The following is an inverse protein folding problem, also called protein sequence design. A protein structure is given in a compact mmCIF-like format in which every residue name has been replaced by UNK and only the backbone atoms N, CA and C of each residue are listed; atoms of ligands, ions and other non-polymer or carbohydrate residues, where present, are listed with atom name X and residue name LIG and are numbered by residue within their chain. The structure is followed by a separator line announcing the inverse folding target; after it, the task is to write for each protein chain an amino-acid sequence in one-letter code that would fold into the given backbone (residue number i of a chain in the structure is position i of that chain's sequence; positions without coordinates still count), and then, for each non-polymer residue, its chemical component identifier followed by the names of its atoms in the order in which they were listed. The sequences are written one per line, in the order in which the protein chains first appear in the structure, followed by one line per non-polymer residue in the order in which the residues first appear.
data_IF_948646170852
#
_entry.id   IF_948646170852
#
_cell.length_a   1.000
_cell.length_b   1.000
_cell.length_c   1.000
_cell.angle_alpha   90.00
_cell.angle_beta   90.00
_cell.angle_gamma   90.00
#
_symmetry.space_group_name_H-M   'P 1'
#
loop_
_entity.id
_entity.type
_entity.pdbx_description
1 polymer ?
#
# COMPACT_ATOMS: atom_id res chain seq x y z
N UNK A 1 -3.47 19.79 -13.37
CA UNK A 1 -2.52 19.18 -12.77
C UNK A 1 -2.12 17.21 -13.23
N UNK A 2 -1.21 16.73 -12.61
CA UNK A 2 -0.86 15.69 -12.99
C UNK A 2 -0.67 14.88 -12.25
N UNK A 3 -0.68 13.46 -12.36
CA UNK A 3 -0.31 12.34 -11.43
C UNK A 3 1.06 12.02 -12.05
N UNK A 4 1.87 11.35 -10.68
CA UNK A 4 2.93 10.92 -10.59
C UNK A 4 3.21 10.03 -9.51
N UNK A 5 2.97 8.33 -9.73
CA UNK A 5 3.13 7.30 -9.00
C UNK A 5 4.71 6.65 -8.87
N UNK A 6 5.18 6.41 -7.50
CA UNK A 6 6.42 5.87 -7.54
C UNK A 6 6.04 4.16 -7.06
N UNK A 7 5.83 3.37 -8.14
CA UNK A 7 6.20 2.58 -8.29
C UNK A 7 7.45 1.51 -8.03
N UNK A 8 8.44 2.34 -8.25
CA UNK A 8 10.40 1.40 -8.33
C UNK A 8 10.67 0.78 -7.02
N UNK A 9 10.02 0.58 -5.96
CA UNK A 9 10.83 0.15 -4.35
C UNK A 9 10.47 -1.73 -4.85
N UNK A 10 12.02 -2.37 -4.04
CA UNK A 10 11.97 -3.59 -4.18
C UNK A 10 11.58 -4.36 -3.30
N UNK A 11 10.71 -3.91 -2.49
CA UNK A 11 10.26 -4.87 -1.20
C UNK A 11 10.62 -5.82 -0.27
N UNK A 12 12.19 -5.30 -0.45
CA UNK A 12 13.27 -6.75 0.28
C UNK A 12 12.73 -7.09 1.75
N UNK A 13 11.70 -6.15 2.44
CA UNK A 13 11.72 -5.92 3.44
C UNK A 13 10.26 -7.06 4.16
N UNK A 14 9.47 -7.20 2.84
CA UNK A 14 8.10 -8.10 2.70
C UNK A 14 8.90 -9.58 2.58
N UNK A 15 9.80 -9.86 1.60
CA UNK A 15 9.89 -11.36 1.61
C UNK A 15 9.99 -11.91 2.88
N UNK A 16 9.12 -13.08 2.42
CA UNK A 16 9.13 -14.18 0.98
C UNK A 16 8.35 -13.41 -0.13
N UNK A 17 7.17 -12.82 0.16
CA UNK A 17 6.02 -12.33 -0.53
C UNK A 17 6.41 -11.70 -1.58
N UNK A 18 7.16 -11.18 -1.40
CA UNK A 18 8.41 -9.78 -2.90
C UNK A 18 9.20 -10.71 -3.61
N UNK A 19 9.65 -12.23 -3.85
CA UNK A 19 10.36 -12.99 -4.70
C UNK A 19 9.99 -12.84 -5.72
N UNK A 20 8.12 -13.15 -5.60
CA UNK A 20 7.92 -13.39 -7.36
C UNK A 20 6.91 -11.89 -7.67
N UNK A 21 7.06 -10.81 -7.57
CA UNK A 21 5.99 -10.14 -7.52
C UNK A 21 6.58 -8.54 -6.62
N UNK A 22 6.08 -7.45 -7.30
CA UNK A 22 6.57 -6.07 -6.76
C UNK A 22 5.36 -5.59 -5.33
N UNK A 23 6.03 -5.00 -4.61
CA UNK A 23 5.41 -5.14 -3.20
C UNK A 23 4.04 -3.93 -3.48
N UNK A 24 3.92 -3.61 -4.15
CA UNK A 24 3.34 -2.45 -4.53
C UNK A 24 1.26 -3.42 -5.39
N UNK A 25 1.55 -4.91 -5.54
CA UNK A 25 0.85 -5.48 -5.65
C UNK A 25 0.35 -6.22 -4.55
N UNK A 26 0.77 -6.29 -3.59
CA UNK A 26 0.55 -7.18 -2.49
C UNK A 26 -0.75 -6.21 -2.30
N UNK A 27 -2.08 -7.54 -2.05
CA UNK A 27 -3.43 -6.54 -1.82
C UNK A 27 -3.21 -6.40 -0.22
N UNK A 28 -4.11 -5.41 -0.05
CA UNK A 28 -4.82 -5.10 1.23
C UNK A 28 -6.30 -5.43 0.83
N UNK A 29 -7.09 -5.61 1.83
CA UNK A 29 -8.99 -6.06 1.64
C UNK A 29 -9.13 -6.42 0.36
N UNK A 30 -7.93 -7.54 -0.71
CA UNK A 30 -8.48 -7.95 -1.77
C UNK A 30 -7.81 -7.12 -2.64
N UNK A 31 -7.41 -5.82 -2.50
CA UNK A 31 -7.18 -5.23 -3.64
C UNK A 31 -5.78 -4.91 -3.39
N UNK A 32 -4.88 -4.68 -4.69
CA UNK A 32 -3.26 -4.15 -4.55
C UNK A 32 -3.24 -2.61 -4.38
N UNK A 33 -2.32 -2.84 -3.43
CA UNK A 33 -2.40 -1.31 -2.59
C UNK A 33 -2.23 -0.31 -3.68
N UNK A 34 -1.65 -0.54 -4.81
CA UNK A 34 -1.09 0.22 -5.79
C UNK A 34 -2.67 0.98 -6.35
N UNK A 35 -3.53 0.33 -6.66
CA UNK A 35 -5.14 0.54 -6.87
C UNK A 35 -5.77 2.05 -5.86
N UNK A 36 -5.50 1.71 -4.68
CA UNK A 36 -5.83 2.91 -3.85
C UNK A 36 -5.83 4.10 -4.29
N UNK A 37 -3.72 4.11 -4.49
CA UNK A 37 -3.49 5.36 -5.21
C UNK A 37 -3.76 6.00 -5.96
N UNK A 38 -4.43 5.48 -7.12
CA UNK A 38 -4.73 5.38 -8.46
C UNK A 38 -6.49 6.18 -8.33
N UNK A 39 -7.02 5.46 -7.53
CA UNK A 39 -8.51 6.07 -7.00
C UNK A 39 -8.61 7.46 -5.97
N UNK A 40 -7.59 7.21 -5.34
CA UNK A 40 -7.24 8.42 -4.43
C UNK A 40 -6.71 10.04 -5.80
N UNK A 41 -5.93 9.48 -6.48
CA UNK A 41 -5.63 10.44 -7.43
C UNK A 41 -6.76 10.87 -8.42
N UNK A 42 -7.71 9.96 -8.64
CA UNK A 42 -9.05 10.12 -9.18
C UNK A 42 -9.76 10.98 -9.08
N UNK A 43 -10.00 10.53 -7.36
CA UNK A 43 -11.14 11.50 -6.44
C UNK A 43 -10.80 12.87 -6.34
N UNK A 44 -9.11 13.21 -6.08
CA UNK A 44 -8.79 14.68 -6.55
C UNK A 44 -8.99 15.20 -8.01
N UNK A 45 -9.68 14.06 -9.31
CA UNK A 45 -9.83 14.92 -10.22
C UNK A 45 -8.78 14.55 -10.85
N UNK A 46 -7.61 13.92 -10.55
CA UNK A 46 -6.62 13.49 -11.55
C UNK A 46 -6.46 12.40 -12.59
N UNK A 47 -6.54 12.68 -13.73
CA UNK A 47 -6.87 11.68 -14.41
C UNK A 47 -6.02 11.20 -15.62
N UNK A 48 -4.72 12.02 -15.30
CA UNK A 48 -3.27 11.82 -15.91
C UNK A 48 -2.53 11.57 -14.87
N UNK A 49 -1.61 10.23 -15.29
CA UNK A 49 -1.05 9.34 -14.38
C UNK A 49 0.22 8.96 -15.16
N UNK A 50 1.67 9.33 -14.58
CA UNK A 50 2.71 8.84 -14.92
C UNK A 50 2.90 7.52 -13.96
N UNK A 51 3.38 6.47 -14.39
CA UNK A 51 3.57 5.34 -13.47
C UNK A 51 5.37 5.49 -13.25
N UNK A 52 5.79 5.72 -12.21
CA UNK A 52 7.30 5.57 -12.16
C UNK A 52 7.85 4.17 -11.78
N UNK A 53 7.99 3.61 -13.07
CA UNK A 53 8.66 1.86 -12.56
C UNK A 53 9.91 1.58 -12.43
N UNK A 54 9.99 0.63 -11.29
CA UNK A 54 11.47 0.33 -11.30
C UNK A 54 12.43 -0.94 -12.40
N UNK A 55 13.12 -1.54 -11.39
CA UNK A 55 13.31 -2.38 -12.49
C UNK A 55 13.12 -3.75 -12.08
N UNK A 56 11.97 -4.34 -11.62
CA UNK A 56 11.46 -5.37 -10.80
C UNK A 56 9.90 -5.15 -11.04
N UNK A 57 9.52 -6.33 -11.26
CA UNK A 57 7.58 -6.07 -11.38
C UNK A 57 7.19 -5.10 -12.33
N UNK A 58 7.88 -4.89 -13.53
CA UNK A 58 7.02 -3.95 -14.52
C UNK A 58 6.03 -4.56 -15.17
N UNK A 59 6.19 -5.81 -15.96
CA UNK A 59 5.30 -6.41 -16.65
C UNK A 59 3.98 -6.56 -15.90
N UNK A 60 4.43 -7.48 -14.63
CA UNK A 60 3.10 -7.17 -13.27
C UNK A 60 2.15 -6.19 -13.06
N UNK A 61 2.58 -4.91 -12.99
CA UNK A 61 2.10 -3.72 -12.82
C UNK A 61 1.98 -3.37 -14.03
N UNK A 62 2.14 -3.32 -15.48
CA UNK A 62 1.27 -3.07 -16.80
C UNK A 62 0.47 -3.99 -16.92
N UNK A 63 0.32 -5.13 -17.01
CA UNK A 63 -0.57 -6.39 -17.01
C UNK A 63 -1.87 -6.04 -16.10
N UNK A 64 -1.25 -5.61 -14.45
CA UNK A 64 -2.29 -5.29 -14.08
C UNK A 64 -3.31 -3.84 -14.64
N UNK A 65 -2.24 -2.93 -14.72
CA UNK A 65 -3.01 -1.68 -14.78
C UNK A 65 -3.51 -1.01 -16.23
N UNK A 66 -3.49 -1.83 -17.19
CA UNK A 66 -3.18 -1.38 -17.98
C UNK A 66 -2.93 -0.62 -19.19
N UNK A 67 -3.73 0.16 -19.91
CA UNK A 67 -3.94 1.76 -20.18
C UNK A 67 -4.18 2.45 -19.15
N UNK A 68 -5.33 2.37 -18.05
CA UNK A 68 -5.79 2.77 -16.85
C UNK A 68 -6.88 3.31 -17.07
N UNK A 69 -7.55 2.74 -18.59
CA UNK A 69 -8.70 2.96 -19.24
C UNK A 69 -10.07 2.17 -18.02
N UNK A 70 -9.83 0.97 -17.00
CA UNK A 70 -10.92 0.39 -16.95
C UNK A 70 -10.65 0.96 -15.03
N UNK A 71 -9.95 2.00 -14.91
CA UNK A 71 -10.33 3.07 -13.58
C UNK A 71 -10.06 4.35 -13.97
N UNK A 72 -10.89 4.73 -15.32
CA UNK A 72 -10.86 5.42 -15.53
C UNK A 72 -10.04 7.11 -15.55
N UNK A 73 -8.92 6.16 -16.03
CA UNK A 73 -7.82 7.26 -15.70
C UNK A 73 -6.83 7.45 -17.15
N UNK A 74 -5.88 7.57 -17.76
CA UNK A 74 -4.77 7.54 -18.26
C UNK A 74 -3.36 7.97 -18.03
N UNK A 75 -2.71 6.70 -18.47
CA UNK A 75 -1.63 5.51 -17.42
C UNK A 75 -0.26 5.88 -19.07
N UNK A 76 0.84 6.93 -17.98
CA UNK A 76 1.99 6.36 -18.58
C UNK A 76 3.06 5.88 -17.88
N UNK A 77 3.43 5.14 -18.51
CA UNK A 77 4.52 4.30 -17.97
C UNK A 77 6.08 5.00 -18.16
N UNK A 78 7.00 5.31 -17.16
CA UNK A 78 8.20 5.83 -17.03
C UNK A 78 8.99 4.84 -15.93
N UNK A 79 10.23 4.62 -16.51
CA UNK A 79 11.29 4.29 -16.50
C UNK A 79 12.30 5.02 -15.51
N UNK A 80 12.74 4.30 -14.21
CA UNK A 80 13.14 5.05 -13.45
C UNK A 80 15.02 4.62 -13.63
N UNK A 81 15.13 3.11 -14.18
CA UNK A 81 16.54 2.81 -13.67
C UNK A 81 16.88 2.20 -12.72
N UNK A 82 18.13 2.88 -12.33
CA UNK A 82 18.74 2.79 -11.18
C UNK A 82 17.80 3.28 -10.11
N UNK A 83 17.48 2.71 -8.84
CA UNK A 83 16.78 3.69 -7.87
C UNK A 83 18.25 4.58 -7.32
N UNK A 84 17.93 5.73 -7.50
CA UNK A 84 18.83 6.89 -6.73
C UNK A 84 18.20 7.51 -5.84
N UNK A 85 16.98 7.47 -5.67
CA UNK A 85 16.00 8.23 -4.20
C UNK A 85 14.68 8.61 -5.31
N UNK A 86 14.22 9.28 -4.33
CA UNK A 86 12.79 9.65 -4.22
C UNK A 86 12.84 11.05 -5.30
N UNK A 87 13.63 11.55 -4.84
CA UNK A 87 13.74 12.75 -5.61
C UNK A 87 14.05 12.74 -7.38
N UNK A 88 15.53 11.70 -7.70
CA UNK A 88 15.56 11.01 -8.86
C UNK A 88 13.98 10.79 -9.00
N UNK A 89 13.60 9.54 -8.71
CA UNK A 89 12.10 9.41 -9.34
C UNK A 89 11.31 10.21 -9.81
N UNK A 90 11.15 11.40 -9.40
CA UNK A 90 10.59 13.12 -9.06
C UNK A 90 10.82 13.06 -10.56
N UNK A 91 11.96 13.43 -10.82
CA UNK A 91 13.00 13.96 -11.50
C UNK A 91 12.61 13.07 -13.20
N UNK A 92 12.77 11.94 -13.13
CA UNK A 92 12.39 11.21 -14.21
C UNK A 92 10.62 11.13 -14.86
N UNK A 93 10.24 11.88 -14.23
CA UNK A 93 8.85 12.42 -14.64
C UNK A 93 8.83 13.80 -15.24
N UNK A 94 9.52 14.51 -15.34
CA UNK A 94 10.10 15.69 -16.21
C UNK A 94 9.87 16.10 -17.25
N UNK A 95 9.64 15.20 -18.13
CA UNK A 95 8.93 15.62 -19.69
C UNK A 95 7.88 14.78 -20.01
N UNK A 96 7.27 14.72 -18.71
CA UNK A 96 5.80 13.94 -18.73
C UNK A 96 4.75 15.07 -18.09
N UNK A 97 5.45 15.78 -16.88
CA UNK A 97 4.76 16.46 -16.19
C UNK A 97 5.07 18.09 -17.33
N UNK A 98 5.92 18.74 -17.43
CA UNK A 98 6.15 19.46 -18.67
C UNK A 98 6.09 20.75 -17.66
N UNK A 99 4.89 21.99 -17.72
CA UNK A 99 4.74 23.05 -17.38
C UNK A 99 3.65 22.61 -16.26
N UNK A 100 2.90 21.91 -16.06
CA UNK A 100 2.05 21.77 -14.90
C UNK A 100 2.59 21.36 -13.57
N UNK A 101 1.85 21.78 -12.47
CA UNK A 101 1.88 21.03 -11.06
C UNK A 101 1.02 19.28 -11.33
N UNK A 102 1.94 18.96 -10.03
CA UNK A 102 1.45 17.47 -9.88
C UNK A 102 1.93 16.80 -8.80
N UNK A 103 0.69 16.12 -8.67
CA UNK A 103 0.56 15.16 -7.26
C UNK A 103 1.61 14.03 -7.27
N UNK A 104 2.67 14.10 -6.30
CA UNK A 104 3.79 12.77 -6.21
C UNK A 104 3.36 12.09 -4.78
N UNK A 105 2.79 10.82 -5.53
CA UNK A 105 2.21 9.63 -4.29
C UNK A 105 2.90 8.39 -4.13
N UNK A 106 3.51 7.77 -2.90
CA UNK A 106 3.91 6.52 -3.14
C UNK A 106 3.42 5.53 -3.23
N UNK A 107 3.25 4.69 -4.12
CA UNK A 107 2.72 3.66 -4.72
C UNK A 107 2.51 2.70 -3.60
N UNK A 108 3.12 3.03 -2.22
CA UNK A 108 2.58 1.44 -1.34
C UNK A 108 2.61 1.82 -0.37
N UNK A 109 1.79 3.45 0.04
CA UNK A 109 0.72 3.94 1.24
C UNK A 109 -0.52 3.83 0.75
N UNK A 110 -1.35 3.99 1.66
CA UNK A 110 -2.53 3.51 2.18
C UNK A 110 -3.36 5.02 3.34
N UNK A 111 -4.10 5.58 2.67
CA UNK A 111 -4.80 6.46 2.96
C UNK A 111 -6.32 6.64 3.25
N UNK A 112 -6.76 6.92 4.35
CA UNK A 112 -8.08 7.25 5.07
C UNK A 112 -8.74 8.06 3.99
N UNK A 113 -8.37 9.38 3.93
CA UNK A 113 -9.16 10.62 3.31
C UNK A 113 -7.94 10.98 1.81
N UNK A 114 -7.36 10.04 1.21
CA UNK A 114 -6.95 10.41 -0.27
C UNK A 114 -6.27 11.73 0.35
N UNK A 115 -5.89 11.80 -1.12
CA UNK A 115 -5.25 13.44 -1.25
C UNK A 115 -5.78 14.60 -1.53
N UNK A 116 -7.46 14.40 -1.55
CA UNK A 116 -8.44 15.39 -2.37
C UNK A 116 -8.07 17.28 -1.30
N UNK A 117 -7.97 17.17 0.13
CA UNK A 117 -7.80 17.85 0.99
C UNK A 117 -6.08 18.55 0.63
N UNK A 118 -5.46 18.14 0.41
CA UNK A 118 -3.62 18.31 -0.05
C UNK A 118 -3.83 19.27 -1.36
N UNK A 119 -4.80 18.56 -2.46
CA UNK A 119 -4.53 19.48 -3.58
C UNK A 119 -5.38 20.82 -3.52
N UNK A 120 -6.64 20.40 -2.64
CA UNK A 120 -7.12 21.89 -2.89
C UNK A 120 -6.85 22.93 -1.91
N UNK A 121 -5.99 22.56 -1.06
CA UNK A 121 -5.14 23.41 -0.03
C UNK A 121 -4.07 23.88 -0.94
N UNK A 122 -3.02 23.24 -1.86
CA UNK A 122 -2.12 23.50 -2.30
C UNK A 122 -2.78 24.47 -3.63
N UNK A 123 -3.64 24.08 -4.30
CA UNK A 123 -4.21 25.02 -5.39
C UNK A 123 -5.02 26.50 -4.78
N UNK A 124 -4.81 26.22 -3.67
CA UNK A 124 -5.64 27.77 -3.17
C UNK A 124 -4.79 28.98 -2.94
N UNK A 125 -3.12 28.88 -2.66
CA UNK A 125 -1.80 29.38 -3.09
C UNK A 125 -1.23 29.58 -4.05
N UNK A 126 -0.43 30.12 -3.88
CA UNK A 126 1.28 29.91 -4.58
C UNK A 126 2.11 29.61 -3.60
N UNK A 127 2.37 28.21 -3.91
CA UNK A 127 3.15 26.76 -3.21
C UNK A 127 3.96 26.80 -4.11
N UNK A 128 5.36 26.10 -3.69
CA UNK A 128 6.35 25.29 -4.25
C UNK A 128 6.54 23.80 -4.32
N UNK A 129 5.92 24.03 -3.21
CA UNK A 129 5.35 22.34 -2.61
C UNK A 129 4.05 22.55 -1.82
N UNK A 130 3.43 21.70 -1.71
CA UNK A 130 2.36 20.82 -0.65
C UNK A 130 3.00 19.55 0.13
N UNK A 131 2.96 19.44 0.79
CA UNK A 131 3.29 18.20 1.54
C UNK A 131 2.12 17.63 3.08
N UNK A 132 1.66 16.27 2.70
CA UNK A 132 1.16 15.72 4.09
C UNK A 132 1.90 15.02 4.96
N UNK A 133 1.31 15.88 6.20
CA UNK A 133 1.75 15.09 7.37
C UNK A 133 1.74 14.67 7.93
N UNK A 134 2.10 13.78 8.88
CA UNK A 134 1.13 13.14 10.26
C UNK A 134 1.95 13.30 11.63
N UNK A 135 1.64 12.78 12.35
CA UNK A 135 2.43 12.49 13.83
C UNK A 135 2.40 10.95 14.01
N UNK A 136 3.81 10.93 13.93
CA UNK A 136 4.30 9.32 14.18
C UNK A 136 5.21 8.94 15.74
N UNK A 137 4.99 7.57 16.01
CA UNK A 137 5.36 7.49 17.30
C UNK A 137 7.19 7.46 16.92
N UNK A 138 7.69 7.32 15.62
CA UNK A 138 9.16 6.98 15.65
C UNK A 138 9.87 7.64 14.40
N UNK A 139 9.78 8.83 15.09
CA UNK A 139 9.98 10.19 13.76
C UNK A 139 11.66 9.86 13.14
N UNK A 140 12.21 9.35 13.74
CA UNK A 140 13.85 8.99 13.17
C UNK A 140 13.63 7.92 12.06
N UNK A 141 12.18 7.39 11.70
CA UNK A 141 11.81 6.39 10.28
C UNK A 141 12.18 7.81 9.36
N UNK A 142 11.51 8.58 9.57
CA UNK A 142 11.11 9.54 8.00
C UNK A 142 11.43 10.72 8.04
N UNK A 143 11.02 11.24 7.26
CA UNK A 143 11.78 12.64 6.75
C UNK A 143 10.66 14.32 7.67
N UNK A 144 11.20 14.64 8.84
CA UNK A 144 10.38 15.57 9.27
C UNK A 144 10.37 16.77 9.16
N UNK A 145 9.28 17.51 9.46
CA UNK A 145 8.65 18.57 9.29
C UNK A 145 8.81 19.52 9.97
N UNK A 146 9.35 20.92 10.50
CA UNK A 146 9.33 21.82 11.83
C UNK A 146 8.30 22.65 11.32
N UNK A 147 7.89 23.35 11.82
CA UNK A 147 6.51 24.04 11.74
C UNK A 147 6.51 25.53 13.15
N UNK A 148 6.32 26.18 12.44
CA UNK A 148 6.18 27.67 13.21
C UNK A 148 4.91 27.62 13.82
N UNK A 149 4.23 28.54 14.59
CA UNK A 149 2.94 28.84 15.02
C UNK A 149 1.88 29.21 14.41
N UNK A 150 2.55 29.50 13.36
CA UNK A 150 1.04 29.16 12.26
C UNK A 150 0.96 28.48 11.23
N UNK A 151 1.84 27.10 11.69
CA UNK A 151 1.74 25.79 10.64
C UNK A 151 2.18 26.05 9.09
N UNK A 152 3.53 27.30 9.38
CA UNK A 152 3.70 27.36 8.41
C UNK A 152 5.62 26.11 8.62
N UNK A 153 5.84 25.89 6.82
CA UNK A 153 6.99 25.09 6.86
C UNK A 153 8.42 25.76 7.07
N UNK A 154 9.20 25.85 8.21
CA UNK A 154 10.41 26.44 8.45
C UNK A 154 11.49 25.34 8.18
N UNK A 155 11.56 24.09 8.08
CA UNK A 155 12.73 23.42 8.14
C UNK A 155 12.36 21.79 7.72
N UNK A 156 12.67 21.36 6.72
CA UNK A 156 12.95 20.12 6.43
C UNK A 156 14.24 18.91 6.90
N UNK A 157 13.87 17.54 7.08
CA UNK A 157 14.87 17.00 7.53
C UNK A 157 14.94 15.63 7.37
N UNK A 158 15.35 14.93 6.42
CA UNK A 158 15.59 13.79 6.08
C UNK A 158 15.88 12.45 7.96
N UNK A 159 15.19 11.93 8.00
CA UNK A 159 15.52 10.88 8.85
C UNK A 159 16.78 11.55 10.18
N UNK A 160 16.32 12.10 10.87
CA UNK A 160 17.19 12.99 12.27
C UNK A 160 17.26 12.04 12.93
N UNK A 161 18.28 12.24 13.87
CA UNK A 161 18.89 11.39 15.07
C UNK A 161 18.43 12.12 16.25
N UNK A 162 17.76 13.51 16.20
CA UNK A 162 17.49 14.32 17.32
C UNK A 162 15.81 14.71 16.67
N UNK A 163 14.93 13.92 16.14
CA UNK A 163 13.91 15.26 15.86
C UNK A 163 13.17 16.45 16.37
N UNK A 164 13.33 17.43 15.70
CA UNK A 164 12.71 18.44 16.08
C UNK A 164 11.38 18.48 16.52
N UNK A 165 9.94 17.47 15.99
CA UNK A 165 9.06 17.21 16.08
C UNK A 165 8.65 15.83 15.88
N UNK A 166 7.31 15.28 15.79
CA UNK A 166 6.98 13.85 15.25
C UNK A 166 5.90 14.24 13.95
N UNK A 167 6.18 15.51 13.05
CA UNK A 167 5.17 15.46 12.03
C UNK A 167 6.09 15.19 10.98
N UNK A 168 5.93 14.04 10.16
CA UNK A 168 6.28 13.27 9.37
C UNK A 168 5.68 13.22 7.74
N UNK A 169 6.89 13.35 6.84
CA UNK A 169 6.00 13.13 5.70
C UNK A 169 5.87 11.45 5.76
N UNK A 170 4.65 12.20 5.10
CA UNK A 170 4.10 10.53 4.92
C UNK A 170 3.91 9.81 3.19
N UNK A 171 4.52 10.37 2.31
CA UNK A 171 4.70 10.14 0.94
C UNK A 171 3.77 10.36 -0.07
N UNK A 172 3.23 11.35 0.42
CA UNK A 172 1.62 12.08 -0.25
C UNK A 172 2.51 13.79 -0.53
N UNK A 173 2.84 14.38 -1.81
CA UNK A 173 3.55 15.81 -2.13
C UNK A 173 2.28 16.09 -3.49
N UNK A 174 2.32 17.61 -3.27
CA UNK A 174 1.70 18.38 -4.75
C UNK A 174 2.95 19.32 -5.05
N UNK A 175 3.68 19.21 -6.51
CA UNK A 175 4.49 20.21 -6.69
C UNK A 175 4.52 20.78 -7.59
N UNK A 176 4.79 22.22 -7.90
CA UNK A 176 5.05 23.11 -8.82
C UNK A 176 6.26 22.62 -9.63
N UNK A 177 6.43 22.95 -11.11
CA UNK A 177 7.49 22.93 -11.90
C UNK A 177 8.96 22.69 -11.47
N UNK A 178 8.59 24.20 -10.61
CA UNK A 178 10.14 24.54 -9.41
C UNK A 178 11.08 23.36 -8.52
N UNK A 179 10.26 22.47 -8.67
CA UNK A 179 10.70 21.34 -8.21
C UNK A 179 12.24 21.10 -9.03
N UNK A 180 12.15 20.78 -10.28
CA UNK A 180 13.09 20.01 -11.46
C UNK A 180 14.12 20.77 -11.07
N UNK A 181 13.82 21.80 -10.82
CA UNK A 181 15.49 22.81 -10.49
C UNK A 181 15.82 22.48 -9.40
N UNK A 182 14.82 22.29 -8.31
CA UNK A 182 16.11 22.29 -6.89
C UNK A 182 16.27 20.88 -6.94
N UNK A 183 15.23 19.99 -7.81
CA UNK A 183 16.16 18.34 -7.98
C UNK A 183 17.53 18.34 -8.73
N UNK A 184 17.98 19.40 -9.14
CA UNK A 184 19.08 19.18 -10.50
C UNK A 184 20.06 19.80 -9.45
N UNK A 185 20.17 20.43 -8.23
CA UNK A 185 20.96 20.85 -7.33
C UNK A 185 21.35 20.09 -6.47
N UNK A 186 20.75 18.70 -6.12
CA UNK A 186 20.86 17.77 -5.08
C UNK A 186 21.97 17.18 -5.41
N UNK A 187 22.87 16.68 -4.20
CA UNK A 187 23.69 16.14 -4.13
C UNK A 187 22.99 14.55 -2.96
N UNK A 188 23.77 13.52 -3.63
CA UNK A 188 23.14 12.37 -3.05
C UNK A 188 23.54 12.15 -1.06
N UNK A 189 22.44 12.26 -0.42
CA UNK A 189 22.79 11.92 0.79
C UNK A 189 23.82 11.03 1.90
N UNK A 190 23.94 11.17 2.87
CA UNK A 190 24.72 10.20 3.73
C UNK A 190 24.41 8.60 2.98
N UNK A 191 22.98 8.47 2.87
CA UNK A 191 22.65 7.11 2.10
C UNK A 191 22.92 7.05 0.73
N UNK A 192 23.29 8.25 0.12
CA UNK A 192 23.89 7.50 -1.34
C UNK A 192 22.73 8.28 -2.42
N UNK A 193 21.29 8.78 -1.58
CA UNK A 193 19.72 8.81 -2.77
C UNK A 193 19.74 10.61 -2.28
N UNK A 194 19.34 11.03 -3.15
CA UNK A 194 18.42 12.18 -3.62
C UNK A 194 17.76 12.39 -2.96
N UNK A 195 17.35 12.66 -1.96
CA UNK A 195 16.17 13.28 -1.11
C UNK A 195 14.72 13.60 -1.29
N UNK A 196 13.77 13.87 -1.24
CA UNK A 196 12.45 14.71 -1.85
C UNK A 196 12.70 15.94 -0.39
N UNK A 197 12.61 15.19 0.75
CA UNK A 197 13.28 16.31 1.86
C UNK A 197 13.89 17.05 1.42
N UNK A 198 15.31 16.85 0.87
CA UNK A 198 16.41 17.93 0.49
C UNK A 198 16.07 18.84 -0.77
N UNK A 199 15.08 18.16 -1.76
CA UNK A 199 14.67 19.33 -2.72
C UNK A 199 13.55 19.98 -2.47
N UNK A 200 12.62 20.00 -1.31
CA UNK A 200 12.19 20.50 -0.74
C UNK A 200 12.29 22.00 0.06
N UNK A 201 13.51 21.49 1.09
CA UNK A 201 14.39 22.29 1.55
C UNK A 201 14.73 23.44 0.81
N UNK A 202 14.89 23.07 -0.69
CA UNK A 202 15.26 23.95 -1.43
C UNK A 202 14.72 24.30 -2.07
N UNK A 203 13.76 24.33 -2.41
CA UNK A 203 12.82 25.08 -2.69
C UNK A 203 12.38 26.19 -1.47
N UNK A 204 12.11 26.14 -0.57
CA UNK A 204 12.00 26.93 0.78
C UNK A 204 13.22 27.64 1.18
N UNK A 205 14.55 27.20 0.70
CA UNK A 205 15.50 28.22 0.70
C UNK A 205 15.85 29.11 -0.28
N UNK A 206 14.85 29.04 -1.22
CA UNK A 206 14.95 29.87 -2.55
C UNK A 206 13.48 30.78 -2.47
N UNK A 207 13.03 30.51 -1.30
CA UNK A 207 11.89 31.36 -1.01
C UNK A 207 10.62 31.35 -1.72
N UNK A 208 10.28 29.80 -1.84
CA UNK A 208 8.61 29.29 -2.47
C UNK A 208 8.06 28.73 -0.61
N UNK A 209 7.09 29.50 -0.62
CA UNK A 209 6.59 29.01 0.12
C UNK A 209 5.96 27.25 -0.12
N UNK A 210 5.46 26.88 1.19
CA UNK A 210 5.52 25.42 1.58
C UNK A 210 4.32 25.30 2.23
N UNK A 211 3.61 24.59 1.59
CA UNK A 211 1.84 24.23 2.20
C UNK A 211 1.91 23.04 2.74
N UNK A 212 1.42 23.18 4.13
CA UNK A 212 1.61 21.97 5.02
C UNK A 212 -0.17 21.37 5.14
N UNK A 213 -0.06 19.67 5.24
CA UNK A 213 -1.68 19.41 5.62
C UNK A 213 -1.05 18.58 6.27
N UNK A 214 -2.05 18.45 7.02
CA UNK A 214 -1.86 17.28 8.65
C UNK A 214 -3.00 16.46 8.56
N UNK A 215 -2.94 15.46 7.55
CA UNK A 215 -4.05 14.45 7.51
C UNK A 215 -4.50 14.16 8.67
N UNK A 216 -6.03 13.74 7.88
CA UNK A 216 -7.02 13.54 9.34
C UNK A 216 -7.01 11.72 9.27
N UNK A 217 -7.20 10.90 9.96
CA UNK A 217 -7.46 9.39 10.16
C UNK A 217 -6.16 8.97 9.99
N UNK A 218 -5.93 7.51 9.53
CA UNK A 218 -5.35 6.78 9.54
C UNK A 218 -4.29 7.13 7.97
N UNK A 219 -2.75 6.67 8.06
CA UNK A 219 -2.17 6.17 7.69
C UNK A 219 -1.29 5.20 7.42
N UNK A 220 -1.32 4.47 6.51
CA UNK A 220 -0.54 3.01 6.71
C UNK A 220 1.13 3.12 5.38
N UNK A 221 2.33 2.74 5.48
CA UNK A 221 3.40 2.33 4.81
C UNK A 221 3.23 1.05 5.01
N UNK A 222 2.65 0.12 4.07
CA UNK A 222 3.24 -0.86 3.60
C UNK A 222 4.22 -1.62 3.42
N UNK A 223 5.58 -1.50 3.71
CA UNK A 223 6.43 -1.56 3.78
C UNK A 223 7.04 -2.94 4.61
N UNK A 224 6.16 -3.84 5.33
CA UNK A 224 6.47 -4.91 6.29
C UNK A 224 5.35 -5.88 6.37
N UNK A 225 5.24 -7.00 6.79
CA UNK A 225 4.57 -8.07 6.87
C UNK A 225 3.16 -7.62 7.70
N UNK A 226 3.92 -7.19 9.12
CA UNK A 226 2.76 -6.64 9.78
C UNK A 226 2.14 -5.56 9.56
N UNK A 227 2.42 -4.21 8.64
CA UNK A 227 1.68 -3.00 7.97
C UNK A 227 0.88 -3.87 7.17
N UNK A 228 0.79 -4.61 6.69
CA UNK A 228 0.07 -5.19 5.39
C UNK A 228 -1.47 -5.79 6.21
N UNK A 229 -0.60 -6.32 7.47
CA UNK A 229 -1.94 -7.07 8.53
C UNK A 229 -2.84 -6.11 9.49
N UNK A 230 -2.10 -4.54 9.44
CA UNK A 230 -2.57 -3.62 10.17
C UNK A 230 -3.72 -2.80 8.91
N UNK A 231 -2.84 -1.80 8.04
CA UNK A 231 -3.73 -1.50 6.72
C UNK A 231 -4.93 -2.54 6.49
N UNK A 232 -4.69 -4.10 6.28
CA UNK A 232 -5.87 -4.90 5.86
C UNK A 232 -7.01 -4.78 7.34
N UNK A 233 -6.80 -4.51 8.57
CA UNK A 233 -7.68 -4.36 9.43
C UNK A 233 -8.39 -3.35 9.21
N UNK A 234 -7.50 -2.15 9.07
CA UNK A 234 -8.14 -0.43 8.94
C UNK A 234 -8.82 -0.08 8.00
N UNK A 235 -8.69 -0.99 6.25
CA UNK A 235 -9.64 -1.10 5.42
C UNK A 235 -11.00 -1.27 5.83
N UNK A 236 -10.54 -3.22 6.06
CA UNK A 236 -11.61 -3.82 6.51
C UNK A 236 -13.11 -2.70 7.31
N UNK A 237 -12.46 -2.31 8.30
CA UNK A 237 -13.13 -1.47 9.33
C UNK A 237 -14.36 -0.44 8.56
N UNK A 238 -13.45 0.06 7.68
CA UNK A 238 -14.21 1.72 7.00
C UNK A 238 -14.82 1.05 5.98
N UNK A 239 -14.74 -0.19 5.13
CA UNK A 239 -15.59 -0.30 3.72
C UNK A 239 -16.62 -0.80 4.31
N UNK A 240 -17.78 -0.49 3.23
CA UNK A 240 -19.02 -1.18 2.92
C UNK A 240 -19.14 -2.24 2.77
N UNK A 241 -19.44 -3.69 3.19
CA UNK A 241 -19.22 -4.94 2.55
C UNK A 241 -20.58 -5.21 2.05
N UNK A 242 -20.39 -5.77 0.87
CA UNK A 242 -21.25 -6.44 0.30
C UNK A 242 -21.64 -8.38 0.34
N UNK A 243 -22.65 -8.92 0.38
CA UNK A 243 -22.47 -10.35 0.19
C UNK A 243 -23.24 -10.37 -1.29
N UNK A 244 -22.21 -10.79 -2.40
CA UNK A 244 -22.96 -11.13 -3.46
C UNK A 244 -23.01 -12.50 -3.57
N UNK A 245 -22.17 -13.45 -3.13
CA UNK A 245 -21.79 -14.77 -3.34
C UNK A 245 -23.01 -15.92 -2.96
N UNK A 246 -22.72 -16.91 -2.65
CA UNK A 246 -23.87 -18.07 -2.24
C UNK A 246 -23.53 -18.50 -0.74
N UNK A 247 -24.47 -18.29 0.12
CA UNK A 247 -24.08 -18.68 1.67
C UNK A 247 -25.06 -19.56 1.62
N UNK A 248 -24.79 -20.79 1.71
CA UNK A 248 -25.68 -22.38 1.94
C UNK A 248 -26.25 -22.19 3.16
N UNK A 249 -27.40 -23.52 3.09
CA UNK A 249 -28.37 -23.27 4.05
C UNK A 249 -28.05 -23.07 5.66
N UNK A 250 -27.04 -24.26 5.68
CA UNK A 250 -26.18 -24.58 6.98
C UNK A 250 -24.92 -23.82 7.29
N UNK A 251 -24.98 -22.77 6.01
CA UNK A 251 -23.20 -21.95 6.88
C UNK A 251 -24.00 -21.19 8.01
N UNK A 252 -22.65 -20.57 8.65
CA UNK A 252 -23.27 -19.24 10.16
C UNK A 252 -22.09 -18.14 8.97
N UNK A 253 -22.98 -16.91 8.90
CA UNK A 253 -22.28 -15.82 8.86
C UNK A 253 -22.85 -14.46 9.93
N UNK A 254 -21.95 -13.80 10.46
CA UNK A 254 -22.07 -12.56 11.41
C UNK A 254 -21.32 -11.64 11.06
N UNK A 255 -21.66 -10.60 11.42
CA UNK A 255 -21.04 -9.15 10.88
C UNK A 255 -20.90 -9.04 9.29
N UNK A 256 -19.84 -7.98 9.11
CA UNK A 256 -19.65 -7.36 7.80
C UNK A 256 -18.65 -8.22 6.95
N UNK A 257 -19.60 -8.90 5.51
CA UNK A 257 -18.79 -9.79 4.94
C UNK A 257 -18.88 -9.25 3.60
N UNK A 258 -17.77 -9.07 2.79
CA UNK A 258 -17.86 -8.72 1.63
C UNK A 258 -17.41 -10.39 0.74
N UNK A 259 -18.30 -11.05 0.24
CA UNK A 259 -18.31 -11.83 -0.65
C UNK A 259 -18.72 -11.92 -1.99
N UNK A 260 -17.60 -12.17 -3.32
CA UNK A 260 -18.12 -12.11 -4.50
C UNK A 260 -19.04 -12.82 -4.99
N UNK A 261 -19.50 -12.51 -5.73
CA UNK A 261 -20.55 -13.16 -6.56
C UNK A 261 -20.42 -14.42 -7.24
N UNK A 262 -19.27 -14.69 -7.51
CA UNK A 262 -18.86 -15.79 -7.85
C UNK A 262 -18.19 -17.27 -6.81
N UNK A 263 -18.67 -16.76 -5.80
CA UNK A 263 -17.53 -17.32 -4.43
C UNK A 263 -19.02 -17.90 -3.37
N UNK A 264 -18.60 -18.93 -3.00
CA UNK A 264 -19.49 -19.74 -2.19
C UNK A 264 -18.81 -19.90 -0.48
N UNK A 265 -19.42 -20.01 0.40
CA UNK A 265 -19.74 -20.34 1.54
C UNK A 265 -20.95 -21.76 2.20
N UNK A 266 -19.67 -22.57 2.36
CA UNK A 266 -20.64 -24.12 2.27
C UNK A 266 -21.40 -24.31 3.82
N UNK A 267 -22.25 -25.40 3.47
CA UNK A 267 -22.82 -25.70 4.97
C UNK A 267 -21.95 -26.45 5.81
N UNK A 268 -22.33 -26.04 7.04
CA UNK A 268 -21.06 -26.37 8.08
C UNK A 268 -19.88 -25.51 7.96
N UNK A 269 -19.40 -24.45 7.32
CA UNK A 269 -18.59 -23.00 7.61
C UNK A 269 -19.05 -22.20 8.06
N UNK A 270 -17.87 -21.11 8.70
CA UNK A 270 -18.34 -20.23 10.11
C UNK A 270 -17.43 -19.05 9.33
N UNK A 271 -18.61 -18.06 9.29
CA UNK A 271 -17.95 -17.10 8.94
C UNK A 271 -17.93 -15.54 9.64
N UNK A 272 -17.14 -14.85 10.37
CA UNK A 272 -17.12 -13.56 11.33
C UNK A 272 -16.42 -12.62 10.77
N UNK A 273 -17.45 -11.53 10.20
CA UNK A 273 -16.66 -10.13 9.55
C UNK A 273 -16.14 -9.34 10.91
N UNK A 274 -15.52 -8.23 10.30
CA UNK A 274 -15.26 -8.07 8.89
C UNK A 274 -14.22 -8.50 8.57
N UNK A 275 -14.84 -9.46 7.33
CA UNK A 275 -13.73 -10.02 6.81
C UNK A 275 -14.61 -9.47 5.11
N UNK A 276 -13.32 -10.26 4.10
CA UNK A 276 -13.18 -10.27 2.27
C UNK A 276 -13.06 -11.73 1.65
N UNK A 277 -13.76 -12.17 0.84
CA UNK A 277 -13.35 -13.29 0.32
C UNK A 277 -13.85 -12.80 -1.33
N UNK A 278 -13.04 -13.09 -2.22
CA UNK A 278 -12.39 -12.70 -3.13
C UNK A 278 -13.41 -13.70 -4.42
N UNK A 279 -13.57 -13.37 -5.76
CA UNK A 279 -13.72 -14.14 -6.65
C UNK A 279 -13.02 -15.85 -6.55
N UNK A 280 -14.28 -16.81 -6.92
CA UNK A 280 -14.25 -18.05 -7.57
C UNK A 280 -13.32 -19.11 -5.70
N UNK A 281 -13.48 -18.42 -4.77
CA UNK A 281 -13.24 -19.02 -3.54
C UNK A 281 -14.07 -19.73 -2.82
N UNK A 282 -13.87 -20.78 -2.46
CA UNK A 282 -14.72 -21.56 -1.47
C UNK A 282 -14.23 -21.92 -0.25
N UNK A 283 -15.11 -21.32 0.36
CA UNK A 283 -14.95 -22.06 1.99
C UNK A 283 -15.58 -22.90 2.56
N UNK A 284 -15.21 -24.50 2.75
CA UNK A 284 -15.68 -25.37 2.84
C UNK A 284 -16.20 -25.57 4.14
N UNK A 285 -16.74 -26.40 4.35
CA UNK A 285 -17.43 -27.02 5.37
C UNK A 285 -16.22 -27.62 6.97
N UNK A 286 -16.29 -27.12 8.30
CA UNK A 286 -15.66 -27.59 9.09
C UNK A 286 -14.91 -25.94 9.18
N UNK A 287 -14.84 -25.04 8.46
CA UNK A 287 -13.94 -24.01 8.11
C UNK A 287 -14.41 -22.95 9.01
N UNK A 288 -13.81 -22.06 9.73
CA UNK A 288 -13.93 -21.08 10.43
C UNK A 288 -12.44 -19.45 9.88
N UNK A 289 -13.54 -18.75 9.70
CA UNK A 289 -12.86 -17.42 9.05
C UNK A 289 -13.04 -16.30 10.13
N UNK A 290 -12.41 -15.63 10.95
CA UNK A 290 -12.91 -15.00 11.54
C UNK A 290 -12.55 -13.51 11.34
N UNK A 291 -12.34 -12.19 12.12
CA UNK A 291 -12.63 -10.94 11.86
C UNK A 291 -11.09 -10.53 11.22
N UNK A 292 -11.47 -9.89 10.33
CA UNK A 292 -9.98 -8.99 9.81
C UNK A 292 -9.33 -10.00 8.85
N UNK A 293 -9.93 -10.54 8.19
CA UNK A 293 -9.31 -11.80 7.31
C UNK A 293 -9.74 -11.45 5.71
N UNK A 294 -8.92 -11.42 5.02
CA UNK A 294 -8.97 -11.11 3.64
C UNK A 294 -8.59 -12.20 3.10
N UNK A 295 -9.47 -13.27 2.16
CA UNK A 295 -9.32 -14.63 0.96
C UNK A 295 -9.35 -14.26 0.20
N UNK A 296 -8.56 -13.80 -0.75
CA UNK A 296 -7.70 -13.76 -2.18
C UNK A 296 -8.54 -14.87 -3.19
N UNK A 297 -8.99 -14.42 -4.55
CA UNK A 297 -9.62 -14.76 -5.56
C UNK A 297 -9.08 -16.49 -5.59
N UNK A 298 -9.70 -17.67 -6.33
CA UNK A 298 -9.58 -18.80 -6.58
C UNK A 298 -8.79 -19.95 -5.20
N UNK A 299 -9.59 -19.63 -4.30
CA UNK A 299 -8.33 -19.96 -3.38
C UNK A 299 -9.73 -20.89 -2.51
N UNK A 300 -9.38 -22.01 -1.88
CA UNK A 300 -10.10 -23.04 -1.13
C UNK A 300 -9.85 -23.26 0.22
N UNK A 301 -10.33 -23.14 1.20
CA UNK A 301 -10.27 -23.47 2.80
C UNK A 301 -10.97 -24.50 3.20
N UNK A 302 -10.34 -25.38 4.10
CA UNK A 302 -11.31 -27.18 4.63
C UNK A 302 -10.60 -26.96 5.83
N UNK A 303 -11.75 -27.38 7.04
CA UNK A 303 -11.34 -27.81 8.24
C UNK A 303 -10.25 -26.88 9.20
N UNK A 304 -9.89 -25.74 8.59
CA UNK A 304 -8.99 -24.47 8.91
C UNK A 304 -9.57 -23.78 10.13
N UNK A 305 -9.48 -23.16 10.82
CA UNK A 305 -9.30 -21.86 11.28
C UNK A 305 -8.28 -20.61 11.33
N UNK A 306 -8.94 -19.38 10.68
CA UNK A 306 -8.11 -18.23 10.17
C UNK A 306 -8.58 -17.14 10.57
N UNK A 307 -8.39 -16.27 10.96
CA UNK A 307 -8.40 -15.20 11.69
C UNK A 307 -7.25 -13.80 11.08
N UNK A 308 -7.82 -12.73 11.27
CA UNK A 308 -6.49 -11.44 11.23
C UNK A 308 -5.31 -11.87 10.48
N UNK A 309 -5.93 -12.28 9.17
CA UNK A 309 -4.77 -12.76 8.03
C UNK A 309 -5.39 -12.35 6.94
N UNK A 310 -3.82 -12.28 5.88
CA UNK A 310 -4.33 -11.90 4.54
C UNK A 310 -4.00 -13.34 3.77
N UNK A 311 -4.73 -14.50 3.07
CA UNK A 311 -4.41 -15.14 1.83
C UNK A 311 -4.24 -14.41 0.40
N UNK A 312 -3.14 -14.18 -0.31
CA UNK A 312 -2.59 -13.51 -1.49
C UNK A 312 -3.83 -14.40 -2.52
N UNK A 313 -4.43 -15.07 -2.88
CA UNK A 313 -5.45 -15.78 -3.92
C UNK A 313 -4.59 -17.11 -4.56
N UNK A 314 -4.97 -17.62 -5.16
CA UNK A 314 -4.54 -19.23 -5.71
C UNK A 314 -4.43 -20.54 -4.89
N UNK A 315 -4.92 -20.36 -3.76
CA UNK A 315 -4.42 -21.01 -2.30
C UNK A 315 -5.20 -22.01 -2.23
N UNK A 316 -4.75 -23.11 -1.58
CA UNK A 316 -5.25 -24.29 -1.29
C UNK A 316 -4.74 -24.73 0.04
N UNK A 317 -5.69 -24.77 0.93
CA UNK A 317 -5.55 -24.91 2.61
C UNK A 317 -6.58 -25.93 3.70
N UNK A 318 -5.60 -26.94 3.76
CA UNK A 318 -6.78 -28.16 4.33
C UNK A 318 -5.89 -28.45 5.10
N UNK A 319 -5.99 -27.74 6.43
CA UNK A 319 -5.64 -28.05 7.57
C UNK A 319 -6.36 -27.75 9.01
N UNK A 320 -5.76 -29.01 10.05
CA UNK A 320 -6.55 -29.36 10.90
C UNK A 320 -5.57 -28.19 12.02
N UNK A 321 -6.20 -26.78 12.38
CA UNK A 321 -5.41 -25.66 13.17
C UNK A 321 -6.19 -24.89 13.08
N UNK A 322 -5.45 -23.62 13.64
CA UNK A 322 -5.65 -22.27 13.57
C UNK A 322 -4.65 -21.56 13.11
N UNK A 323 -4.84 -20.77 12.12
CA UNK A 323 -3.67 -19.69 11.75
C UNK A 323 -4.37 -18.46 12.63
N UNK A 324 -3.37 -17.33 12.81
CA UNK A 324 -3.53 -16.15 13.24
C UNK A 324 -2.52 -15.04 12.60
N UNK A 325 -2.85 -14.04 12.51
CA UNK A 325 -1.74 -12.76 12.30
C UNK A 325 -0.90 -13.32 11.42
N UNK A 326 -1.06 -13.75 10.26
CA UNK A 326 -0.45 -14.18 8.91
C UNK A 326 -0.81 -13.86 7.29
N UNK A 327 0.36 -13.63 7.03
CA UNK A 327 0.35 -13.24 5.42
C UNK A 327 0.79 -14.82 5.13
N UNK A 328 -0.10 -15.13 3.86
CA UNK A 328 0.17 -16.17 2.77
C UNK A 328 0.29 -15.76 1.50
N UNK A 329 1.29 -16.22 1.03
CA UNK A 329 1.71 -15.70 -0.45
C UNK A 329 0.75 -16.44 -1.52
N UNK A 330 0.83 -15.92 -2.85
CA UNK A 330 -0.33 -16.63 -4.26
C UNK A 330 0.46 -18.27 -3.94
N UNK A 331 -0.33 -19.37 -4.47
CA UNK A 331 0.01 -20.42 -4.42
C UNK A 331 0.32 -20.54 -3.26
N UNK A 332 -0.16 -20.53 -2.18
CA UNK A 332 0.36 -21.13 -0.93
C UNK A 332 -0.70 -22.65 -0.99
N UNK A 333 -0.21 -23.82 -0.47
CA UNK A 333 -0.66 -25.13 -0.04
C UNK A 333 -0.21 -25.14 1.39
N UNK A 334 -1.44 -25.28 1.84
CA UNK A 334 -1.18 -25.80 3.26
C UNK A 334 -1.61 -27.44 3.59
N UNK A 335 -1.49 -27.91 3.97
CA UNK A 335 -1.88 -29.76 4.33
C UNK A 335 -1.44 -30.18 5.69
N UNK A 336 -2.78 -30.85 6.35
CA UNK A 336 -2.25 -31.74 7.50
C UNK A 336 -1.14 -32.51 7.33
N UNK A 337 -0.10 -32.78 8.36
CA UNK A 337 0.78 -33.86 8.30
C UNK A 337 -0.25 -35.02 8.99
N UNK A 338 -1.43 -35.61 8.19
CA UNK A 338 -2.10 -36.70 8.98
C UNK A 338 -1.96 -38.07 8.99
N UNK A 339 -1.66 -38.47 10.18
CA UNK A 339 -1.08 -40.14 10.30
C UNK A 339 0.36 -40.30 10.54
N UNK A 340 0.88 -39.32 11.13
CA UNK A 340 2.36 -39.19 11.84
C UNK A 340 2.99 -39.37 12.71
N UNK A 341 3.75 -40.44 13.21
CA UNK A 341 3.87 -40.91 14.80
C UNK A 341 5.10 -40.81 14.52
N UNK A 342 5.67 -40.20 15.54
CA UNK A 342 5.34 -39.23 16.49
C UNK A 342 4.80 -37.56 15.38
N UNK A 343 3.63 -36.79 15.81
CA UNK A 343 3.62 -36.08 15.82
C UNK A 343 4.66 -34.99 14.86
N UNK A 344 4.57 -34.40 14.14
CA UNK A 344 5.97 -33.53 13.55
C UNK A 344 5.41 -32.76 12.72
N UNK A 345 6.02 -31.43 12.05
CA UNK A 345 5.92 -30.65 11.12
C UNK A 345 6.76 -31.09 10.56
N UNK A 346 6.62 -31.09 8.82
CA UNK A 346 7.73 -31.11 7.63
C UNK A 346 7.50 -29.56 7.09
N UNK A 347 8.55 -28.73 7.31
CA UNK A 347 8.66 -27.53 6.56
C UNK A 347 9.92 -27.93 5.58
N UNK A 348 9.49 -26.66 3.94
CA UNK A 348 9.85 -26.45 3.30
C UNK A 348 9.94 -25.22 3.56
N UNK A 349 11.14 -24.09 4.10
CA UNK A 349 10.77 -22.92 4.03
C UNK A 349 12.11 -21.82 3.14
N UNK A 350 12.07 -21.12 2.58
CA UNK A 350 12.70 -20.17 1.71
C UNK A 350 13.52 -19.35 2.70
N UNK A 351 14.39 -18.65 1.88
CA UNK A 351 15.14 -17.35 2.41
C UNK A 351 14.05 -16.46 2.66
N UNK A 352 14.59 -15.31 3.97
CA UNK A 352 13.49 -14.73 4.98
C UNK A 352 12.36 -15.13 5.19
N UNK A 353 11.95 -16.48 5.27
CA UNK A 353 10.96 -17.11 6.03
C UNK A 353 10.76 -17.01 7.31
N UNK A 354 9.75 -16.52 8.24
CA UNK A 354 9.40 -16.43 9.53
C UNK A 354 8.38 -17.27 10.15
N UNK A 355 8.78 -18.04 11.09
CA UNK A 355 7.47 -19.37 11.64
C UNK A 355 7.64 -19.29 12.76
N UNK A 356 6.26 -19.01 13.54
CA UNK A 356 6.39 -19.09 15.04
C UNK A 356 5.26 -20.48 14.92
N UNK A 357 6.09 -21.43 15.66
CA UNK A 357 5.66 -22.75 15.75
C UNK A 357 4.83 -23.38 16.78
#
# INVERSE_FOLDING_TARGET
MKGVLLSGGTGSRLRPITHTGPKQLVPVANKPVLEYAIEDLKEAGITEIGVILGNKGRDEIQELLGDGSDYGVELTYIIQGNPLGLAHAAGCARDFVGDDDFVMYLGDNILKSGVTELVESFEAGDYGAGIALQEVDDPQAFGIADVDEQDNVTELIEKPDDPPTNLALIGMYVFSPAVFDAIDDLEPSWRGELEITDAIQNLLEDGYEIDSHVVTGWWKDTGKPEDILEANRLVLEDTELNTAGVVEDGAETDGRIELADSSVIEDGAVVRGPASIAENTTIKSGTYVGPYTSIGANSTLEEIHIENSVVIGDSEITANGRIVDSLLGRNANVESADGLLPEGRRLVVGENSQLKL
#
